data_IF_671375426945
#
_entry.id   IF_671375426945
#
_cell.length_a   1.000
_cell.length_b   1.000
_cell.length_c   1.000
_cell.angle_alpha   90.00
_cell.angle_beta   90.00
_cell.angle_gamma   90.00
#
_symmetry.space_group_name_H-M   'P 1'
#
loop_
_entity.id
_entity.type
_entity.pdbx_description
1 polymer ?
#
# COMPACT_ATOMS: atom_id res chain seq x y z
N UNK A 1 -21.57 -21.17 -13.14
CA UNK A 1 -21.02 -23.17 -12.56
C UNK A 1 -20.67 -24.41 -13.37
N UNK A 2 -21.91 -24.74 -14.80
CA UNK A 2 -21.26 -26.02 -15.70
C UNK A 2 -19.96 -25.90 -15.87
N UNK A 3 -19.24 -24.98 -16.58
CA UNK A 3 -18.28 -24.86 -17.52
C UNK A 3 -16.91 -25.18 -16.89
N UNK A 4 -16.98 -25.35 -15.57
CA UNK A 4 -15.25 -25.51 -14.95
C UNK A 4 -15.28 -27.15 -14.39
N UNK A 5 -16.59 -27.55 -13.83
CA UNK A 5 -16.08 -28.73 -13.25
C UNK A 5 -17.03 -29.99 -14.20
N UNK A 6 -16.82 -29.87 -15.27
CA UNK A 6 -17.77 -30.76 -16.23
C UNK A 6 -18.87 -31.46 -15.94
N UNK A 7 -19.34 -30.91 -14.89
CA UNK A 7 -20.93 -31.42 -14.04
C UNK A 7 -21.96 -31.53 -15.41
N UNK A 8 -21.35 -30.67 -16.24
CA UNK A 8 -23.14 -30.73 -17.36
C UNK A 8 -22.63 -32.49 -18.24
N UNK A 9 -21.59 -32.62 -18.59
CA UNK A 9 -21.67 -33.98 -19.09
C UNK A 9 -21.91 -35.05 -18.06
N UNK A 10 -21.31 -34.83 -17.04
CA UNK A 10 -21.93 -36.10 -15.85
C UNK A 10 -23.34 -35.98 -15.80
N UNK A 11 -23.89 -35.00 -15.16
CA UNK A 11 -25.55 -34.53 -15.26
C UNK A 11 -26.03 -35.35 -16.39
N UNK A 12 -25.29 -35.47 -17.65
CA UNK A 12 -25.88 -36.34 -18.84
C UNK A 12 -26.39 -37.92 -18.74
N UNK A 13 -25.21 -38.07 -17.93
CA UNK A 13 -24.89 -39.61 -17.88
C UNK A 13 -26.27 -40.39 -16.66
N UNK A 14 -26.97 -39.22 -15.76
CA UNK A 14 -27.51 -39.50 -14.89
C UNK A 14 -29.28 -40.39 -15.76
N UNK A 15 -30.01 -41.07 -15.23
CA UNK A 15 -31.21 -41.59 -15.40
C UNK A 15 -31.77 -40.74 -14.62
N UNK A 16 -33.19 -40.69 -15.36
CA UNK A 16 -34.75 -39.67 -14.88
C UNK A 16 -34.54 -39.66 -13.40
N UNK A 17 -34.46 -40.92 -12.71
CA UNK A 17 -35.04 -41.18 -11.79
C UNK A 17 -34.02 -40.12 -10.43
N UNK A 18 -32.81 -40.16 -10.77
CA UNK A 18 -31.56 -39.63 -10.39
C UNK A 18 -31.60 -38.68 -10.26
N UNK A 19 -32.12 -37.85 -11.67
CA UNK A 19 -32.40 -36.50 -11.86
C UNK A 19 -33.87 -36.30 -11.06
N UNK A 20 -34.46 -36.36 -10.69
CA UNK A 20 -35.84 -36.79 -9.95
C UNK A 20 -35.62 -36.09 -8.53
N UNK A 21 -34.46 -37.36 -7.89
CA UNK A 21 -34.44 -37.06 -6.93
C UNK A 21 -33.46 -35.87 -6.18
N UNK A 22 -32.24 -35.56 -7.15
CA UNK A 22 -31.59 -34.17 -7.31
C UNK A 22 -31.90 -33.17 -7.34
N UNK A 23 -33.05 -32.88 -7.95
CA UNK A 23 -34.16 -31.86 -8.17
C UNK A 23 -34.71 -31.63 -6.79
N UNK A 24 -35.27 -33.07 -6.15
CA UNK A 24 -36.40 -32.85 -4.86
C UNK A 24 -34.86 -32.60 -3.69
N UNK A 25 -34.10 -32.97 -3.78
CA UNK A 25 -33.25 -32.42 -2.97
C UNK A 25 -32.54 -31.26 -2.92
N UNK A 26 -32.20 -30.72 -3.86
CA UNK A 26 -32.03 -29.31 -4.20
C UNK A 26 -33.72 -28.02 -3.90
N UNK A 27 -34.71 -28.61 -4.08
CA UNK A 27 -35.62 -27.89 -3.81
C UNK A 27 -35.46 -27.65 -2.28
N UNK A 28 -35.52 -28.68 -1.95
CA UNK A 28 -35.63 -29.05 -0.28
C UNK A 28 -34.41 -28.23 0.30
N UNK A 29 -33.27 -27.93 0.10
CA UNK A 29 -31.80 -27.46 0.58
C UNK A 29 -32.46 -25.73 0.00
N UNK A 30 -33.12 -25.32 -1.34
CA UNK A 30 -32.89 -24.13 -1.78
C UNK A 30 -34.27 -23.30 -0.35
N UNK A 31 -35.42 -23.95 -0.17
CA UNK A 31 -36.26 -23.65 0.71
C UNK A 31 -36.23 -23.18 1.84
N UNK A 32 -34.87 -23.91 2.36
CA UNK A 32 -34.33 -23.56 3.77
C UNK A 32 -34.05 -22.41 3.95
N UNK A 33 -33.01 -21.96 2.66
CA UNK A 33 -33.12 -20.31 2.60
C UNK A 33 -31.60 -20.04 3.47
N UNK A 34 -31.16 -21.34 3.17
CA UNK A 34 -29.44 -21.05 3.82
C UNK A 34 -28.76 -20.14 3.02
N UNK A 35 -28.70 -20.68 2.13
CA UNK A 35 -27.77 -19.86 0.95
C UNK A 35 -28.05 -18.86 0.57
N UNK A 36 -29.22 -18.27 0.66
CA UNK A 36 -29.73 -16.43 0.80
C UNK A 36 -28.95 -15.88 1.91
N UNK A 37 -29.22 -16.46 3.56
CA UNK A 37 -28.54 -16.32 4.06
C UNK A 37 -27.10 -15.84 4.33
N UNK A 38 -26.38 -17.09 4.01
CA UNK A 38 -24.78 -17.12 3.69
C UNK A 38 -24.31 -16.44 2.33
N UNK A 39 -25.32 -16.10 1.34
CA UNK A 39 -25.00 -14.89 0.91
C UNK A 39 -24.99 -13.26 1.17
N UNK A 40 -26.20 -13.25 1.99
CA UNK A 40 -26.16 -11.69 2.93
C UNK A 40 -25.23 -11.69 3.76
N UNK A 41 -24.94 -13.45 4.34
CA UNK A 41 -23.69 -12.84 5.64
C UNK A 41 -22.70 -12.20 5.04
N UNK A 42 -21.98 -12.84 3.39
CA UNK A 42 -20.95 -12.74 2.91
C UNK A 42 -20.68 -11.09 2.22
N UNK A 43 -21.68 -10.95 1.71
CA UNK A 43 -21.64 -9.36 1.20
C UNK A 43 -21.94 -8.50 2.41
N UNK A 44 -22.52 -8.74 3.37
CA UNK A 44 -22.38 -8.05 4.69
C UNK A 44 -20.56 -7.92 5.18
N UNK A 45 -20.27 -8.61 5.03
CA UNK A 45 -18.65 -8.56 5.48
C UNK A 45 -17.47 -8.31 4.24
N UNK A 46 -17.67 -8.55 3.41
CA UNK A 46 -17.62 -7.99 2.24
C UNK A 46 -17.82 -6.50 2.23
N UNK A 47 -18.35 -6.05 2.34
CA UNK A 47 -18.66 -4.50 2.53
C UNK A 47 -18.31 -3.63 3.54
N UNK A 48 -18.01 -4.69 4.98
CA UNK A 48 -17.72 -3.83 6.24
C UNK A 48 -16.01 -3.92 5.83
N UNK A 49 -15.13 -5.08 5.55
CA UNK A 49 -13.70 -4.75 4.97
C UNK A 49 -13.78 -3.83 4.06
N UNK A 50 -14.25 -3.52 3.01
CA UNK A 50 -14.48 -2.42 2.16
C UNK A 50 -14.54 -1.25 2.61
N UNK A 51 -15.19 -0.91 4.14
CA UNK A 51 -15.11 0.26 4.59
C UNK A 51 -14.30 0.47 5.01
N UNK A 52 -13.17 -0.59 6.11
CA UNK A 52 -12.43 -0.41 6.81
C UNK A 52 -11.33 -0.13 6.18
N UNK A 53 -10.84 -0.51 5.11
CA UNK A 53 -9.88 -0.31 4.38
C UNK A 53 -10.54 0.77 3.12
N UNK A 54 -11.19 1.39 3.31
CA UNK A 54 -10.97 3.06 2.68
C UNK A 54 -10.54 3.61 3.85
N UNK A 55 -11.46 3.42 5.40
CA UNK A 55 -10.61 4.16 6.36
C UNK A 55 -9.25 4.11 6.65
N UNK A 56 -8.80 3.04 6.43
CA UNK A 56 -7.47 2.44 6.69
C UNK A 56 -6.48 3.83 5.32
N UNK A 57 -6.59 3.25 4.33
CA UNK A 57 -6.01 4.29 2.89
C UNK A 57 -6.27 5.59 3.34
N UNK A 58 -7.54 6.13 3.77
CA UNK A 58 -7.57 7.88 3.87
C UNK A 58 -6.86 8.53 4.76
N UNK A 59 -6.53 7.48 6.24
CA UNK A 59 -5.75 7.80 7.05
C UNK A 59 -4.23 7.56 6.50
N UNK A 60 -3.76 6.88 5.81
CA UNK A 60 -2.81 6.77 5.39
C UNK A 60 -2.27 7.99 4.46
N UNK A 61 -3.72 8.30 3.53
CA UNK A 61 -2.88 9.14 2.42
C UNK A 61 -2.87 10.93 3.36
N UNK A 62 -4.14 11.03 4.53
CA UNK A 62 -3.88 12.19 5.33
C UNK A 62 -2.57 12.20 6.30
N UNK A 63 -2.06 11.46 6.40
CA UNK A 63 -0.90 11.06 7.35
C UNK A 63 0.46 11.71 6.06
N UNK A 64 0.48 11.19 5.08
CA UNK A 64 1.53 11.50 3.80
C UNK A 64 0.86 12.68 3.88
N UNK A 65 -0.31 13.71 3.33
CA UNK A 65 -0.43 14.34 3.27
C UNK A 65 0.22 15.67 4.31
N UNK A 66 -0.03 15.51 5.80
CA UNK A 66 0.00 16.22 6.82
C UNK A 66 1.79 16.00 6.71
N UNK A 67 2.37 15.32 6.41
CA UNK A 67 4.21 15.30 6.06
C UNK A 67 4.50 15.77 5.15
N UNK A 68 4.10 15.75 3.37
CA UNK A 68 4.20 16.95 2.68
C UNK A 68 4.22 18.19 3.17
N UNK A 69 3.13 18.78 3.82
CA UNK A 69 2.33 19.72 4.34
C UNK A 69 3.82 20.84 5.42
N UNK A 70 3.99 19.43 6.00
CA UNK A 70 5.11 20.13 6.54
C UNK A 70 6.20 19.86 6.74
N UNK A 71 7.21 19.15 5.10
CA UNK A 71 7.97 20.26 4.46
C UNK A 71 7.85 21.03 3.75
N UNK A 72 6.98 21.31 3.07
CA UNK A 72 6.33 22.64 2.34
C UNK A 72 6.35 23.72 3.22
N UNK A 73 5.84 23.12 4.30
CA UNK A 73 5.55 24.95 5.39
C UNK A 73 7.66 25.19 5.92
N UNK A 74 8.68 24.52 5.79
CA UNK A 74 9.79 24.82 6.35
C UNK A 74 10.17 25.70 5.66
N UNK A 75 10.78 26.71 6.58
CA UNK A 75 11.73 28.14 6.57
C UNK A 75 12.96 27.26 6.81
N UNK A 76 13.89 27.79 5.49
CA UNK A 76 15.20 27.31 5.05
C UNK A 76 16.08 27.97 6.14
N UNK A 77 16.94 27.14 7.14
CA UNK A 77 17.80 28.17 7.83
C UNK A 77 19.44 27.89 6.85
N UNK A 78 19.75 28.75 6.19
CA UNK A 78 21.06 28.61 5.51
C UNK A 78 22.34 29.07 6.38
N UNK A 79 22.28 29.61 7.77
CA UNK A 79 23.49 29.28 8.48
C UNK A 79 23.34 28.72 9.20
N UNK A 80 24.71 28.16 8.96
CA UNK A 80 25.75 27.00 9.55
C UNK A 80 25.54 26.93 11.39
N UNK A 81 25.85 28.27 11.80
CA UNK A 81 25.50 29.18 13.34
C UNK A 81 23.99 28.12 13.90
N UNK A 82 23.52 28.53 13.15
CA UNK A 82 21.93 28.39 13.43
C UNK A 82 21.66 27.00 13.64
N UNK A 83 22.27 25.93 12.72
CA UNK A 83 21.92 24.37 12.41
C UNK A 83 22.20 23.99 13.66
N UNK A 84 23.43 24.26 14.12
CA UNK A 84 24.00 23.12 15.10
C UNK A 84 23.30 23.94 16.13
N UNK A 85 22.18 24.56 16.36
CA UNK A 85 21.35 24.56 17.60
C UNK A 85 19.85 23.90 17.27
N UNK A 86 19.97 23.62 16.15
CA UNK A 86 18.61 22.40 15.58
C UNK A 86 18.33 21.46 17.02
N UNK A 87 17.17 20.86 17.03
CA UNK A 87 16.66 20.00 17.10
C UNK A 87 16.70 18.98 16.35
N UNK A 88 16.49 17.86 16.61
CA UNK A 88 16.48 16.39 15.48
C UNK A 88 15.37 16.30 14.77
N UNK A 89 14.18 16.75 15.57
CA UNK A 89 13.18 17.04 14.01
C UNK A 89 12.93 17.98 13.30
N UNK A 90 13.68 19.13 13.51
CA UNK A 90 13.89 19.96 12.25
C UNK A 90 14.97 19.91 11.24
N UNK A 91 15.84 19.64 11.87
CA UNK A 91 17.16 18.73 11.14
C UNK A 91 16.76 17.56 10.47
N UNK A 92 15.60 16.95 10.18
CA UNK A 92 15.10 15.55 9.68
C UNK A 92 13.88 16.41 9.09
N UNK A 93 13.31 17.45 9.13
CA UNK A 93 12.52 18.36 8.40
C UNK A 93 13.21 18.89 7.13
N UNK A 94 14.14 19.84 7.63
CA UNK A 94 15.38 20.31 6.72
C UNK A 94 15.89 19.40 5.63
N UNK A 95 16.24 17.83 6.35
CA UNK A 95 17.53 17.00 5.49
C UNK A 95 15.79 16.58 4.30
N UNK A 96 14.71 16.66 4.95
CA UNK A 96 13.62 15.82 3.90
C UNK A 96 13.43 16.86 3.03
N UNK A 97 13.13 18.42 3.22
CA UNK A 97 13.34 19.07 1.99
C UNK A 97 14.62 19.40 1.31
N UNK A 98 15.71 19.15 1.76
CA UNK A 98 16.77 18.96 0.69
C UNK A 98 16.74 17.70 -0.33
N UNK A 99 16.54 16.71 0.00
CA UNK A 99 16.07 15.44 -0.73
C UNK A 99 15.56 15.69 -1.52
N UNK A 100 14.19 16.39 -2.27
CA UNK A 100 13.39 16.64 -2.81
C UNK A 100 14.36 17.54 -4.22
N UNK A 101 15.26 18.23 -3.39
CA UNK A 101 16.08 19.26 -4.88
C UNK A 101 16.99 18.21 -5.39
N UNK A 102 17.75 17.86 -4.40
CA UNK A 102 19.23 16.59 -4.21
C UNK A 102 19.26 15.17 -3.89
N UNK A 103 18.15 14.49 -4.27
CA UNK A 103 17.99 13.06 -3.95
C UNK A 103 18.78 12.18 -4.08
N UNK A 104 19.93 12.11 -5.26
CA UNK A 104 20.90 11.74 -5.11
C UNK A 104 21.82 11.58 -4.29
N UNK A 105 22.49 12.88 -3.84
CA UNK A 105 23.49 13.32 -2.88
C UNK A 105 23.14 13.00 -1.43
N UNK A 106 21.66 13.11 -0.73
CA UNK A 106 21.29 13.38 0.11
C UNK A 106 20.90 11.62 0.68
N UNK A 107 22.10 10.81 1.57
CA UNK A 107 21.16 9.69 1.95
C UNK A 107 20.26 9.55 2.52
N UNK A 108 19.13 8.39 2.59
CA UNK A 108 17.89 8.17 3.67
C UNK A 108 18.02 8.33 4.96
N UNK A 109 16.92 8.72 5.53
CA UNK A 109 17.01 8.45 7.07
C UNK A 109 17.57 7.56 7.88
N UNK A 110 17.53 5.87 7.09
CA UNK A 110 17.58 5.08 7.65
C UNK A 110 19.14 4.21 7.97
N UNK A 111 19.88 5.50 6.57
CA UNK A 111 21.72 5.27 6.84
C UNK A 111 22.54 6.42 7.74
N UNK A 112 21.45 7.58 8.31
CA UNK A 112 22.11 8.22 9.04
C UNK A 112 21.21 8.22 10.40
N UNK A 113 21.51 6.99 11.10
CA UNK A 113 21.10 7.02 12.38
C UNK A 113 21.46 7.94 13.70
N UNK A 114 22.51 8.98 13.69
CA UNK A 114 23.20 9.78 14.92
C UNK A 114 22.79 11.25 14.40
N UNK A 115 22.46 12.01 15.68
CA UNK A 115 21.85 13.36 14.95
C UNK A 115 23.11 14.01 14.33
N UNK A 116 24.73 13.67 14.60
CA UNK A 116 25.67 14.51 14.21
C UNK A 116 26.09 13.91 12.88
N UNK A 117 25.82 12.80 12.46
CA UNK A 117 25.77 12.39 10.77
C UNK A 117 24.42 13.02 10.27
N UNK A 118 23.65 13.50 10.71
CA UNK A 118 22.62 14.05 10.46
C UNK A 118 22.61 15.90 9.70
N UNK A 119 23.48 16.20 10.99
CA UNK A 119 23.28 17.66 11.08
C UNK A 119 25.11 17.63 9.89
N UNK A 120 25.60 16.85 9.97
CA UNK A 120 26.80 16.56 8.59
C UNK A 120 26.31 17.02 7.67
N UNK A 121 25.82 15.94 7.42
CA UNK A 121 24.94 15.74 5.95
C UNK A 121 23.70 16.86 5.39
N UNK A 122 23.19 17.34 6.50
CA UNK A 122 22.16 18.83 6.44
C UNK A 122 23.29 20.04 5.97
N UNK A 123 24.58 20.21 6.89
CA UNK A 123 26.02 21.32 6.53
C UNK A 123 25.87 21.12 4.93
N UNK A 124 26.39 19.72 4.66
CA UNK A 124 27.09 19.61 3.22
C UNK A 124 25.69 19.87 2.32
N UNK A 125 24.40 19.81 2.67
CA UNK A 125 23.51 19.90 1.66
C UNK A 125 22.82 21.25 0.95
N UNK A 126 23.64 22.06 2.76
CA UNK A 126 22.84 23.58 2.64
C UNK A 126 23.92 24.16 1.91
N UNK A 127 25.18 24.03 1.79
CA UNK A 127 26.41 24.48 1.08
C UNK A 127 26.45 24.28 -0.48
N UNK A 128 26.06 22.83 -0.63
CA UNK A 128 25.80 22.71 -2.46
C UNK A 128 24.57 23.44 -2.99
N UNK A 129 23.34 23.47 -1.63
CA UNK A 129 22.32 24.27 -2.10
C UNK A 129 22.81 25.95 -2.36
N UNK A 130 23.58 26.61 -1.73
CA UNK A 130 23.98 27.95 -1.18
C UNK A 130 24.88 27.84 -3.23
N UNK A 131 25.88 26.76 -3.49
CA UNK A 131 26.67 26.73 -4.44
C UNK A 131 25.64 26.65 -6.09
N UNK A 132 24.75 25.99 -5.99
CA UNK A 132 23.97 25.57 -7.01
C UNK A 132 22.78 27.13 -7.07
N UNK A 133 22.54 27.73 -6.16
CA UNK A 133 21.63 29.46 -6.08
C UNK A 133 22.72 29.87 -6.64
N UNK A 134 24.00 29.94 -5.98
CA UNK A 134 24.62 30.84 -6.87
C UNK A 134 24.88 30.76 -8.21
N UNK A 135 24.89 29.43 -8.69
CA UNK A 135 25.60 29.13 -10.19
C UNK A 135 24.30 29.21 -11.09
N UNK A 136 22.72 29.07 -10.44
CA UNK A 136 21.83 28.53 -11.42
C UNK A 136 20.64 29.72 -11.04
N UNK A 137 20.75 30.95 -11.22
CA UNK A 137 20.12 31.81 -12.00
C UNK A 137 19.27 31.61 -13.09
N UNK A 138 19.02 30.17 -13.00
CA UNK A 138 18.14 29.75 -14.48
C UNK A 138 18.59 27.89 -14.45
N UNK A 139 17.46 27.50 -14.09
CA UNK A 139 17.04 26.29 -14.90
C UNK A 139 16.45 25.87 -13.86
N UNK A 140 14.84 25.65 -14.05
CA UNK A 140 13.80 25.09 -13.54
C UNK A 140 13.55 23.44 -14.13
N UNK A 141 14.08 23.07 -12.68
CA UNK A 141 14.38 21.24 -12.85
C UNK A 141 12.68 20.57 -12.86
N UNK A 142 12.50 20.94 -14.55
CA UNK A 142 11.10 20.27 -14.77
C UNK A 142 11.32 18.36 -14.43
N UNK A 143 10.42 17.90 -13.85
CA UNK A 143 9.57 16.56 -13.74
C UNK A 143 10.64 15.04 -14.53
N UNK A 144 10.86 14.35 -13.86
CA UNK A 144 10.59 12.75 -14.00
C UNK A 144 10.85 12.07 -12.97
N UNK A 145 9.82 12.15 -11.69
CA UNK A 145 9.36 10.99 -10.95
C UNK A 145 8.88 10.07 -11.36
N UNK A 146 9.49 9.07 -12.04
CA UNK A 146 8.81 7.65 -12.51
C UNK A 146 8.68 6.99 -10.75
N UNK A 147 7.16 7.01 -10.64
CA UNK A 147 7.00 6.53 -9.18
C UNK A 147 6.57 4.27 -9.72
N UNK A 148 7.95 4.35 -10.04
CA UNK A 148 8.09 2.83 -10.02
C UNK A 148 8.36 2.32 -8.67
N UNK A 149 7.06 1.43 -8.56
CA UNK A 149 7.23 0.25 -7.12
C UNK A 149 5.81 0.49 -6.16
N UNK A 150 4.46 0.68 -5.94
CA UNK A 150 4.08 -0.36 -5.57
C UNK A 150 3.38 -1.30 -6.21
N UNK A 151 3.79 -2.68 -6.16
CA UNK A 151 3.54 -4.30 -6.17
C UNK A 151 1.77 -4.59 -5.79
N UNK A 152 1.38 -4.27 -6.92
CA UNK A 152 -0.02 -4.84 -6.65
C UNK A 152 -0.16 -6.49 -5.92
N UNK A 153 0.43 -6.78 -4.48
CA UNK A 153 0.16 -7.13 -4.04
C UNK A 153 -1.03 -8.20 -3.69
N UNK A 154 -1.68 -8.86 -4.71
CA UNK A 154 -3.01 -9.39 -4.62
C UNK A 154 -2.64 -10.72 -4.33
N UNK A 155 -2.13 -10.81 -2.89
CA UNK A 155 -1.98 -12.18 -1.82
C UNK A 155 -3.69 -12.79 -2.01
N UNK A 156 -4.07 -12.85 -2.93
CA UNK A 156 -5.38 -14.01 -2.91
C UNK A 156 -4.43 -15.54 -1.96
N UNK A 157 -5.02 -15.24 -0.30
CA UNK A 157 -4.83 -16.84 0.33
C UNK A 157 -5.88 -17.69 -0.59
N UNK A 158 -4.79 -18.54 -1.27
CA UNK A 158 -5.25 -19.99 -1.56
C UNK A 158 -5.14 -20.90 -0.07
N UNK A 159 -6.15 -20.75 0.69
CA UNK A 159 -6.47 -22.14 1.68
C UNK A 159 -6.37 -23.01 1.04
N UNK A 160 -5.44 -23.71 0.53
CA UNK A 160 -5.42 -24.88 0.20
C UNK A 160 -4.86 -25.82 1.92
N UNK A 161 -5.82 -26.17 2.45
CA UNK A 161 -5.87 -27.28 3.57
C UNK A 161 -6.06 -28.26 2.51
N UNK A 162 -4.77 -29.31 3.02
CA UNK A 162 -4.70 -30.54 2.75
C UNK A 162 -5.18 -31.71 3.79
N UNK A 163 -5.57 -32.31 2.88
CA UNK A 163 -6.14 -33.55 3.54
C UNK A 163 -5.18 -34.62 2.98
N UNK A 164 -4.19 -35.05 4.04
CA UNK A 164 -3.58 -36.30 3.74
C UNK A 164 -4.96 -37.53 4.10
N UNK A 165 -4.55 -38.35 2.82
CA UNK A 165 -5.42 -39.81 3.13
C UNK A 165 -4.29 -40.56 2.17
N UNK A 166 -3.28 -40.89 3.47
CA UNK A 166 -2.25 -42.47 3.24
C UNK A 166 -3.09 -43.32 3.12
N UNK A 167 -2.95 -44.60 2.27
CA UNK A 167 -3.38 -45.65 2.27
C UNK A 167 -2.62 -46.51 1.49
N UNK A 168 -1.44 -47.56 2.05
CA UNK A 168 -1.10 -48.71 1.94
C UNK A 168 -1.03 -49.41 0.19
#
# INVERSE_FOLDING_TARGET
MYKHNNTGAYMRTLGASTHACIRKITRRRNASGAEKHRQMAQVQAEKQRAMENKAKVAARKAKKAAKEAAIDGVVLILDVAELRSLKLPAINLQLQWHRRIDQKEIPPQSKLPRKENKLNALIDAVNRYKETVAAGAGEDGNEDDEDEDMTDGESGGDDTDGDEMDES
#
